data_IF_128357708922
#
_entry.id   IF_128357708922
#
_cell.length_a   1.000
_cell.length_b   1.000
_cell.length_c   1.000
_cell.angle_alpha   90.00
_cell.angle_beta   90.00
_cell.angle_gamma   90.00
#
_symmetry.space_group_name_H-M   'P 1'
#
loop_
_entity.id
_entity.type
_entity.pdbx_description
1 polymer ?
#
# COMPACT_ATOMS: atom_id res chain seq x y z
N UNK A 1 1.06 -21.40 3.64
CA UNK A 1 -0.29 -21.03 3.35
C UNK A 1 -0.34 -19.95 2.50
N UNK A 2 0.55 -18.64 2.66
CA UNK A 2 0.07 -17.24 1.88
C UNK A 2 0.16 -17.78 0.46
N UNK A 3 0.96 -18.78 -0.06
CA UNK A 3 0.84 -19.27 -1.43
C UNK A 3 -0.52 -18.96 -2.16
N UNK A 4 -1.47 -19.64 -1.39
CA UNK A 4 -3.10 -20.14 -2.00
C UNK A 4 -3.43 -18.76 -2.13
N UNK A 5 -3.13 -17.41 -1.40
CA UNK A 5 -4.07 -16.50 -1.70
C UNK A 5 -3.74 -15.89 -3.09
N UNK A 6 -2.41 -15.87 -3.32
CA UNK A 6 -2.06 -15.31 -4.97
C UNK A 6 -3.00 -15.96 -6.13
N UNK A 7 -2.72 -16.97 -5.85
CA UNK A 7 -4.00 -18.32 -6.76
C UNK A 7 -5.65 -17.53 -7.36
N UNK A 8 -5.94 -17.30 -5.44
CA UNK A 8 -7.49 -16.69 -5.37
C UNK A 8 -7.15 -15.17 -5.96
N UNK A 9 -6.29 -14.48 -5.46
CA UNK A 9 -5.99 -13.38 -6.20
C UNK A 9 -6.29 -13.00 -8.05
N UNK A 10 -5.52 -14.41 -8.69
CA UNK A 10 -5.76 -14.69 -9.77
C UNK A 10 -7.13 -15.13 -10.28
N UNK A 11 -7.69 -15.82 -9.73
CA UNK A 11 -9.16 -16.08 -9.72
C UNK A 11 -9.75 -15.05 -9.51
N UNK A 12 -9.85 -14.28 -8.81
CA UNK A 12 -10.58 -12.84 -8.88
C UNK A 12 -10.85 -11.93 -9.91
N UNK A 13 -9.40 -12.26 -10.18
CA UNK A 13 -9.32 -11.47 -11.56
C UNK A 13 -10.04 -11.90 -12.78
N UNK A 14 -9.25 -12.63 -13.32
CA UNK A 14 -10.15 -13.86 -14.10
C UNK A 14 -12.06 -13.58 -14.23
N UNK A 15 -12.43 -14.18 -13.07
CA UNK A 15 -13.70 -14.08 -12.65
C UNK A 15 -14.31 -13.09 -13.12
N UNK A 16 -13.93 -11.65 -13.48
CA UNK A 16 -14.09 -10.08 -14.20
C UNK A 16 -13.85 -9.79 -15.30
N UNK A 17 -12.66 -10.56 -15.63
CA UNK A 17 -12.12 -10.17 -16.72
C UNK A 17 -12.86 -11.11 -18.48
N UNK A 18 -13.38 -10.26 -19.34
CA UNK A 18 -14.05 -10.56 -20.18
C UNK A 18 -13.84 -11.39 -21.38
N UNK A 19 -14.31 -12.20 -21.58
CA UNK A 19 -13.63 -13.10 -22.67
C UNK A 19 -13.30 -12.99 -24.19
N UNK A 20 -11.96 -13.93 -24.67
CA UNK A 20 -11.14 -13.20 -25.82
C UNK A 20 -10.44 -12.16 -24.99
N UNK A 21 -10.04 -12.14 -24.18
CA UNK A 21 -9.07 -11.51 -23.53
C UNK A 21 -7.71 -12.03 -22.48
N UNK A 22 -6.68 -10.70 -22.59
CA UNK A 22 -5.44 -11.08 -21.93
C UNK A 22 -5.28 -10.09 -21.21
N UNK A 23 -4.46 -9.85 -19.95
CA UNK A 23 -4.23 -9.45 -18.81
C UNK A 23 -2.36 -9.21 -19.08
N UNK A 24 -1.71 -8.36 -19.36
CA UNK A 24 -0.32 -8.19 -18.71
C UNK A 24 -0.02 -7.31 -17.54
N UNK A 25 0.89 -8.01 -16.71
CA UNK A 25 0.90 -7.43 -15.49
C UNK A 25 2.66 -6.77 -15.64
N UNK A 26 3.18 -5.82 -15.30
CA UNK A 26 4.68 -5.88 -15.27
C UNK A 26 5.25 -5.97 -13.88
N UNK A 27 6.54 -6.59 -13.76
CA UNK A 27 6.73 -6.23 -12.05
C UNK A 27 7.54 -4.83 -11.58
N UNK A 28 7.91 -3.38 -12.80
CA UNK A 28 8.46 -2.73 -12.94
C UNK A 28 9.23 -2.10 -11.61
N UNK A 29 10.02 -2.56 -11.10
CA UNK A 29 10.97 -2.87 -9.91
C UNK A 29 11.38 -0.91 -10.14
N UNK A 30 11.73 -0.11 -8.79
CA UNK A 30 12.72 1.02 -8.83
C UNK A 30 14.04 -0.03 -8.66
N UNK A 31 14.73 0.73 -9.49
CA UNK A 31 16.43 0.49 -9.02
C UNK A 31 16.48 0.70 -7.78
N UNK A 32 17.63 -0.67 -7.36
CA UNK A 32 18.26 -0.18 -6.52
C UNK A 32 17.33 -0.03 -4.72
N UNK A 33 15.61 -0.57 -4.99
CA UNK A 33 15.15 -0.63 -3.94
C UNK A 33 14.27 -2.00 -3.94
N UNK A 34 15.05 -2.78 -3.00
CA UNK A 34 14.57 -3.85 -2.39
C UNK A 34 12.95 -4.06 -1.71
N UNK A 35 12.25 -4.81 -2.37
CA UNK A 35 10.86 -5.40 -2.19
C UNK A 35 9.72 -3.93 -3.10
N UNK A 36 10.34 -3.24 -3.53
CA UNK A 36 9.82 -2.01 -4.49
C UNK A 36 9.20 -2.63 -6.17
N UNK A 37 8.15 -3.69 -6.25
CA UNK A 37 7.52 -3.79 -7.43
C UNK A 37 6.41 -3.36 -7.40
N UNK A 38 5.78 -4.03 -8.66
CA UNK A 38 4.37 -3.28 -8.61
C UNK A 38 3.47 -4.30 -7.55
N UNK A 39 2.43 -3.08 -7.16
CA UNK A 39 1.71 -4.18 -6.04
C UNK A 39 0.63 -5.16 -6.63
N UNK A 40 0.38 -4.46 -8.16
CA UNK A 40 -0.83 -5.49 -8.96
C UNK A 40 -0.12 -6.89 -9.55
N UNK A 41 1.17 -6.40 -9.75
CA UNK A 41 2.07 -7.48 -9.86
C UNK A 41 1.99 -8.43 -9.00
N UNK A 42 2.56 -8.09 -7.41
CA UNK A 42 2.87 -9.02 -6.91
C UNK A 42 1.13 -9.44 -6.22
N UNK A 43 0.49 -8.57 -6.13
CA UNK A 43 -1.00 -9.02 -5.63
C UNK A 43 -0.93 -10.88 -6.49
N UNK A 44 -0.55 -11.10 -7.51
CA UNK A 44 -1.18 -11.86 -8.56
C UNK A 44 0.26 -12.77 -8.58
N UNK A 45 1.26 -12.49 -8.08
CA UNK A 45 2.43 -13.23 -8.36
C UNK A 45 2.75 -13.83 -7.11
N UNK A 46 3.13 -13.36 -6.03
CA UNK A 46 3.74 -12.75 -4.38
C UNK A 46 5.10 -13.03 -4.34
N UNK A 47 6.11 -12.58 -5.69
CA UNK A 47 7.17 -12.53 -5.26
C UNK A 47 7.63 -10.58 -5.89
N UNK A 48 9.12 -10.63 -5.62
CA UNK A 48 9.81 -9.21 -6.38
C UNK A 48 10.82 -9.72 -6.79
N UNK A 49 10.27 -10.39 -8.07
CA UNK A 49 11.32 -10.48 -8.63
C UNK A 49 11.65 -9.29 -9.45
N UNK A 50 12.40 -8.67 -10.03
CA UNK A 50 12.64 -7.52 -11.09
C UNK A 50 12.16 -8.31 -12.50
N UNK A 51 11.65 -7.12 -13.59
CA UNK A 51 11.05 -7.57 -14.95
C UNK A 51 10.40 -8.65 -15.22
N UNK A 52 10.29 -9.20 -14.20
CA UNK A 52 9.05 -10.58 -14.54
C UNK A 52 7.51 -10.10 -15.05
N UNK A 53 6.70 -10.25 -15.88
CA UNK A 53 5.77 -10.54 -16.05
C UNK A 53 5.09 -11.32 -15.65
N UNK A 54 3.72 -10.87 -15.73
CA UNK A 54 2.54 -12.27 -15.72
C UNK A 54 1.56 -11.98 -16.14
N UNK A 55 1.20 -12.79 -17.02
CA UNK A 55 -0.31 -12.74 -18.28
C UNK A 55 -1.01 -13.99 -17.72
N UNK A 56 -2.27 -12.71 -17.83
CA UNK A 56 -3.76 -13.75 -17.35
C UNK A 56 -4.49 -13.66 -18.95
N UNK A 57 -4.69 -14.80 -19.30
CA UNK A 57 -5.50 -15.29 -20.27
C UNK A 57 -7.16 -16.19 -20.29
N UNK A 58 -7.94 -15.61 -20.77
CA UNK A 58 -9.39 -15.82 -20.77
C UNK A 58 -9.94 -16.25 -21.98
N UNK A 59 -10.62 -16.86 -22.40
CA UNK A 59 -11.82 -17.29 -23.45
C UNK A 59 -12.83 -18.62 -22.81
N UNK A 60 -13.69 -17.88 -22.32
CA UNK A 60 -14.79 -18.85 -21.66
C UNK A 60 -14.19 -19.39 -20.47
N UNK A 61 -14.02 -20.84 -20.43
CA UNK A 61 -13.85 -21.90 -19.61
C UNK A 61 -12.32 -21.93 -19.47
N UNK A 62 -11.63 -21.26 -20.89
CA UNK A 62 -10.07 -22.14 -20.57
C UNK A 62 -9.61 -20.16 -20.52
N UNK A 63 -8.56 -20.86 -19.07
CA UNK A 63 -8.05 -20.02 -18.97
C UNK A 63 -6.40 -20.42 -18.34
N UNK A 64 -5.50 -19.63 -18.70
CA UNK A 64 -4.50 -19.41 -19.10
C UNK A 64 -3.59 -18.55 -17.53
N UNK A 65 -2.60 -18.90 -16.96
CA UNK A 65 -1.93 -18.35 -16.14
C UNK A 65 -0.72 -18.29 -16.32
N UNK A 66 0.03 -17.73 -16.65
CA UNK A 66 1.59 -17.54 -17.04
C UNK A 66 2.24 -16.42 -16.20
N UNK A 67 3.80 -16.75 -16.08
CA UNK A 67 4.78 -16.13 -15.91
C UNK A 67 5.79 -16.23 -16.21
N UNK A 68 6.44 -14.94 -17.11
CA UNK A 68 8.16 -14.97 -17.53
C UNK A 68 8.92 -14.21 -16.58
N UNK A 69 9.63 -14.87 -16.31
CA UNK A 69 11.28 -14.34 -15.62
C UNK A 69 12.52 -14.95 -16.16
N UNK A 70 13.29 -14.22 -15.41
CA UNK A 70 14.85 -14.27 -16.45
C UNK A 70 15.46 -15.74 -16.17
N UNK A 71 16.31 -15.87 -17.10
CA UNK A 71 17.53 -16.91 -17.07
C UNK A 71 18.04 -16.90 -16.17
N UNK A 72 18.69 -17.54 -15.79
CA UNK A 72 19.95 -17.65 -14.92
C UNK A 72 21.01 -17.48 -15.55
N UNK A 73 21.94 -16.14 -14.92
CA UNK A 73 23.40 -15.76 -15.70
C UNK A 73 24.11 -15.39 -14.42
N UNK A 74 25.01 -16.56 -14.82
CA UNK A 74 26.23 -16.70 -13.80
C UNK A 74 26.94 -15.56 -13.40
N UNK A 75 26.99 -14.59 -14.50
CA UNK A 75 27.96 -13.49 -13.99
C UNK A 75 27.17 -12.31 -13.61
N UNK A 76 26.15 -12.27 -13.41
CA UNK A 76 24.87 -11.54 -12.98
C UNK A 76 24.71 -11.63 -11.36
N UNK A 77 24.43 -13.00 -11.74
CA UNK A 77 24.73 -13.79 -10.15
C UNK A 77 25.63 -13.50 -8.90
N UNK A 78 26.79 -13.45 -9.45
CA UNK A 78 27.66 -12.89 -8.56
C UNK A 78 28.07 -11.40 -8.43
N UNK A 79 27.16 -11.06 -9.02
CA UNK A 79 27.15 -9.35 -8.80
C UNK A 79 25.58 -9.19 -7.44
N UNK A 80 24.71 -9.65 -8.10
CA UNK A 80 23.21 -8.83 -7.44
C UNK A 80 22.76 -10.24 -7.10
N UNK A 81 23.55 -11.60 -7.20
CA UNK A 81 22.60 -12.95 -6.34
C UNK A 81 21.86 -13.18 -7.81
N UNK A 82 21.83 -14.59 -7.44
CA UNK A 82 20.78 -15.42 -8.71
C UNK A 82 19.26 -15.12 -8.38
N UNK A 83 18.63 -14.83 -9.81
CA UNK A 83 17.06 -14.79 -9.56
C UNK A 83 16.40 -16.50 -9.20
N UNK A 84 15.05 -15.88 -8.93
CA UNK A 84 14.52 -17.12 -8.60
C UNK A 84 14.35 -18.19 -9.53
N UNK A 85 14.25 -19.45 -8.92
CA UNK A 85 14.55 -20.62 -10.16
C UNK A 85 12.66 -20.65 -11.07
N UNK A 86 12.94 -21.46 -11.57
CA UNK A 86 11.24 -21.91 -11.85
C UNK A 86 10.36 -22.51 -10.85
N UNK A 87 11.57 -23.30 -9.91
CA UNK A 87 11.01 -24.10 -9.08
C UNK A 87 10.34 -23.11 -7.74
N UNK A 88 11.38 -22.35 -6.81
CA UNK A 88 10.73 -21.48 -6.53
C UNK A 88 9.80 -20.61 -6.51
N UNK A 89 9.46 -19.80 -8.05
CA UNK A 89 8.73 -18.85 -8.41
C UNK A 89 7.05 -20.17 -8.44
N UNK A 90 7.45 -21.61 -8.82
CA UNK A 90 6.07 -22.08 -8.55
C UNK A 90 6.06 -22.38 -7.67
N UNK A 91 6.51 -22.26 -6.40
CA UNK A 91 6.28 -22.74 -4.84
C UNK A 91 5.72 -21.44 -4.40
N UNK A 92 6.48 -20.59 -4.79
CA UNK A 92 5.51 -18.86 -4.43
C UNK A 92 4.29 -18.65 -4.99
N UNK A 93 3.98 -18.29 -6.25
CA UNK A 93 2.87 -18.43 -6.93
C UNK A 93 1.89 -19.36 -7.06
N UNK A 94 2.14 -20.50 -7.00
CA UNK A 94 1.43 -21.47 -7.81
C UNK A 94 1.20 -21.63 -8.76
N UNK A 95 1.90 -20.86 -9.92
CA UNK A 95 1.62 -20.74 -11.72
C UNK A 95 2.46 -22.01 -11.75
N UNK A 96 1.54 -22.80 -12.57
CA UNK A 96 2.98 -23.89 -13.53
C UNK A 96 3.47 -23.50 -14.56
N UNK A 97 3.11 -22.08 -15.63
CA UNK A 97 3.31 -22.03 -16.82
C UNK A 97 4.46 -21.26 -16.33
N UNK A 98 5.72 -21.55 -16.11
CA UNK A 98 6.78 -20.37 -16.21
C UNK A 98 7.75 -20.42 -17.64
N UNK A 99 7.65 -19.56 -18.14
CA UNK A 99 8.82 -19.12 -19.16
C UNK A 99 10.01 -18.16 -19.16
N UNK A 100 10.99 -18.38 -19.18
CA UNK A 100 11.85 -17.04 -19.93
C UNK A 100 11.63 -16.24 -20.58
N UNK A 101 11.72 -14.84 -20.06
CA UNK A 101 11.41 -13.45 -20.96
C UNK A 101 11.64 -13.21 -22.59
N UNK A 102 12.67 -13.98 -23.27
CA UNK A 102 12.82 -14.16 -24.36
C UNK A 102 11.87 -14.87 -25.25
N UNK A 103 10.88 -16.18 -24.34
CA UNK A 103 9.40 -16.42 -24.91
C UNK A 103 8.97 -15.39 -25.07
N UNK A 104 8.51 -14.43 -24.34
CA UNK A 104 7.39 -13.46 -24.28
C UNK A 104 6.44 -13.10 -25.31
N UNK A 105 7.68 -12.69 -26.31
CA UNK A 105 7.02 -12.10 -27.56
C UNK A 105 6.21 -13.19 -28.66
N UNK A 106 6.68 -14.49 -28.71
CA UNK A 106 6.46 -15.36 -28.89
C UNK A 106 4.78 -15.71 -28.82
N UNK A 107 5.26 -15.95 -27.37
CA UNK A 107 4.25 -16.40 -26.46
C UNK A 107 2.41 -15.65 -26.69
N UNK A 108 2.83 -13.99 -26.70
CA UNK A 108 2.12 -12.94 -26.99
C UNK A 108 1.41 -13.25 -28.16
N UNK A 109 2.27 -13.52 -29.71
CA UNK A 109 1.99 -13.56 -30.47
C UNK A 109 0.86 -14.76 -30.64
N UNK A 110 0.86 -15.68 -30.26
CA UNK A 110 -0.22 -16.74 -30.47
C UNK A 110 -1.45 -16.67 -29.77
N UNK A 111 -1.05 -16.07 -28.23
CA UNK A 111 -2.59 -15.10 -27.87
C UNK A 111 -2.96 -14.35 -28.54
N UNK A 112 -2.42 -13.59 -29.25
CA UNK A 112 -3.30 -12.13 -29.69
C UNK A 112 -3.94 -13.04 -31.26
N UNK A 113 -4.01 -13.99 -31.08
CA UNK A 113 -4.42 -14.75 -32.81
C UNK A 113 -5.61 -15.16 -32.30
N UNK A 114 -6.64 -15.44 -30.68
CA UNK A 114 -7.82 -15.88 -30.53
C UNK A 114 -8.00 -14.62 -29.45
N UNK A 115 -6.97 -13.41 -29.16
CA UNK A 115 -7.51 -12.41 -28.12
C UNK A 115 -8.07 -11.06 -28.90
N UNK A 116 -9.02 -10.56 -28.00
CA UNK A 116 -9.47 -8.98 -28.81
C UNK A 116 -8.96 -8.43 -27.73
N UNK A 117 -9.21 -8.64 -26.83
CA UNK A 117 -9.40 -7.28 -25.43
C UNK A 117 -7.75 -7.47 -24.74
N UNK A 118 -7.19 -6.76 -24.68
CA UNK A 118 -5.97 -6.35 -23.22
C UNK A 118 -5.93 -5.56 -22.26
N UNK A 119 -6.24 -6.18 -21.54
CA UNK A 119 -6.04 -5.59 -20.11
C UNK A 119 -4.66 -5.28 -19.77
N UNK A 120 -4.31 -3.90 -19.39
CA UNK A 120 -2.59 -3.41 -18.76
C UNK A 120 -3.17 -2.48 -18.11
N UNK A 121 -2.09 -2.59 -16.87
CA UNK A 121 -2.12 -1.54 -15.39
C UNK A 121 -2.21 -0.20 -15.53
N UNK A 122 -2.99 0.84 -16.57
CA UNK A 122 -2.29 1.94 -16.27
C UNK A 122 -3.06 3.18 -15.73
N UNK A 123 -2.06 2.77 -14.61
CA UNK A 123 -2.42 3.58 -13.13
C UNK A 123 -1.87 5.44 -13.35
N UNK A 124 -0.47 5.03 -14.07
CA UNK A 124 0.34 6.49 -14.61
C UNK A 124 -0.12 6.86 -16.15
N UNK A 125 -1.77 7.33 -16.15
CA UNK A 125 -2.07 7.59 -17.34
C UNK A 125 -1.29 9.27 -17.73
N UNK A 126 -0.78 9.57 -17.13
CA UNK A 126 -0.38 11.18 -17.44
C UNK A 126 1.20 10.93 -18.06
N UNK A 127 1.76 9.68 -17.62
CA UNK A 127 3.13 9.12 -17.84
C UNK A 127 3.25 8.63 -19.32
N UNK A 128 3.19 9.34 -20.31
CA UNK A 128 3.05 8.20 -21.72
C UNK A 128 4.50 7.34 -21.85
N UNK A 129 4.97 7.68 -20.89
CA UNK A 129 6.78 6.56 -21.30
C UNK A 129 6.60 5.49 -20.15
N UNK A 130 5.46 4.99 -19.57
CA UNK A 130 5.58 4.20 -18.81
C UNK A 130 5.39 2.92 -19.14
N UNK A 131 6.37 1.48 -18.82
CA UNK A 131 5.94 0.43 -19.73
C UNK A 131 4.95 -0.19 -19.87
N UNK A 132 3.94 0.46 -19.32
CA UNK A 132 2.50 -0.34 -19.25
C UNK A 132 1.60 0.18 -20.78
N UNK A 133 2.14 1.98 -20.93
CA UNK A 133 1.70 2.59 -21.63
C UNK A 133 2.20 1.90 -23.29
N UNK A 134 3.51 1.99 -22.92
CA UNK A 134 4.13 1.57 -24.10
C UNK A 134 3.87 0.63 -25.16
N UNK A 135 3.59 -0.38 -24.11
CA UNK A 135 3.35 -2.22 -24.46
C UNK A 135 1.96 -2.08 -24.78
N UNK A 136 1.05 -1.30 -24.72
CA UNK A 136 0.13 -1.05 -24.82
C UNK A 136 0.17 -0.27 -26.15
N UNK A 137 0.45 0.68 -26.31
CA UNK A 137 0.60 1.55 -27.64
C UNK A 137 1.35 0.30 -28.86
N UNK A 138 2.34 -0.51 -28.71
CA UNK A 138 2.64 -1.09 -29.15
C UNK A 138 2.34 -2.32 -29.87
N UNK A 139 1.84 -2.83 -28.97
CA UNK A 139 0.63 -3.82 -29.20
C UNK A 139 -0.78 -3.46 -29.74
N UNK A 140 -1.04 -1.97 -29.56
CA UNK A 140 -2.12 -1.55 -30.55
C UNK A 140 -2.07 -1.51 -31.84
N UNK A 141 -1.06 -0.71 -32.20
CA UNK A 141 0.03 -1.16 -33.14
C UNK A 141 0.62 -2.14 -34.18
N UNK A 142 0.56 -3.25 -33.74
CA UNK A 142 0.80 -3.94 -34.14
C UNK A 142 -0.33 -4.82 -34.57
N UNK A 143 -1.63 -5.08 -33.89
CA UNK A 143 -2.55 -5.80 -33.53
C UNK A 143 -3.97 -4.37 -33.96
N UNK A 144 -3.95 -4.04 -34.70
CA UNK A 144 -5.25 -3.13 -34.85
C UNK A 144 -6.63 -3.67 -33.98
N UNK A 145 -6.35 -4.65 -34.34
CA UNK A 145 -8.05 -5.47 -33.53
C UNK A 145 -8.29 -5.47 -32.22
N UNK A 146 -6.85 -5.57 -31.84
CA UNK A 146 -7.43 -5.26 -30.24
C UNK A 146 -7.67 -3.92 -29.58
N UNK A 147 -8.45 -4.50 -28.63
CA UNK A 147 -9.51 -2.82 -27.57
C UNK A 147 -8.01 -3.12 -26.49
N UNK A 148 -7.74 -2.05 -26.12
CA UNK A 148 -6.91 -1.79 -24.79
C UNK A 148 -7.94 -1.54 -23.88
N UNK A 149 -7.70 -1.95 -22.60
CA UNK A 149 -8.33 -2.07 -21.36
C UNK A 149 -7.59 -1.22 -20.06
N UNK A 150 -8.16 -0.39 -19.45
CA UNK A 150 -7.21 -0.27 -18.41
C UNK A 150 -7.77 -1.13 -17.44
N UNK A 151 -6.69 -2.19 -16.64
CA UNK A 151 -7.18 -3.41 -15.71
C UNK A 151 -7.45 -2.49 -14.27
N UNK A 152 -7.44 -1.66 -13.57
CA UNK A 152 -7.46 -0.58 -12.56
C UNK A 152 -8.88 -0.95 -12.10
N UNK A 153 -9.75 -1.02 -12.93
CA UNK A 153 -11.06 -1.74 -12.65
C UNK A 153 -11.74 -3.16 -11.53
N UNK A 154 -10.40 -3.62 -12.09
CA UNK A 154 -10.47 -5.13 -11.71
C UNK A 154 -9.66 -5.33 -10.76
N UNK A 155 -8.39 -4.82 -10.25
CA UNK A 155 -8.11 -4.77 -9.03
C UNK A 155 -8.24 -3.85 -8.30
N UNK A 156 -9.10 -2.87 -8.33
CA UNK A 156 -10.13 -2.08 -7.33
C UNK A 156 -10.91 -3.06 -6.57
N UNK A 157 -11.76 -3.31 -7.35
CA UNK A 157 -12.61 -4.57 -7.09
C UNK A 157 -12.54 -5.77 -6.56
N UNK A 158 -11.08 -6.35 -6.71
CA UNK A 158 -10.62 -7.74 -6.14
C UNK A 158 -10.24 -6.87 -4.71
N UNK A 159 -9.08 -5.78 -4.81
CA UNK A 159 -8.48 -5.47 -3.31
C UNK A 159 -9.10 -5.15 -2.28
N UNK A 160 -11.05 -4.41 -2.91
CA UNK A 160 -11.79 -3.99 -1.40
C UNK A 160 -11.86 -4.55 -0.62
N UNK A 161 -12.79 -5.89 -1.05
CA UNK A 161 -12.69 -6.92 0.29
C UNK A 161 -11.71 -7.51 0.58
N UNK A 162 -11.21 -7.80 1.43
CA UNK A 162 -9.66 -8.48 1.98
C UNK A 162 -10.28 -9.67 1.89
N UNK A 163 -9.05 -10.82 1.47
CA UNK A 163 -9.01 -12.09 2.19
C UNK A 163 -8.72 -12.50 3.30
N UNK A 164 -8.84 -13.45 4.31
CA UNK A 164 -8.49 -13.62 5.94
C UNK A 164 -6.85 -13.57 5.72
N UNK A 165 -6.13 -14.15 4.68
CA UNK A 165 -5.21 -14.00 4.64
C UNK A 165 -4.37 -13.02 4.29
N UNK A 166 -4.94 -11.83 3.70
CA UNK A 166 -4.51 -10.34 3.02
C UNK A 166 -5.00 -9.76 4.92
N UNK A 167 -5.68 -10.19 6.01
CA UNK A 167 -6.11 -9.20 6.99
C UNK A 167 -4.66 -9.54 7.97
N UNK A 168 -4.53 -11.45 7.67
CA UNK A 168 -3.32 -11.29 8.80
C UNK A 168 -2.17 -10.62 8.28
N UNK A 169 -1.29 -10.10 7.19
CA UNK A 169 -0.54 -9.30 6.75
C UNK A 169 -0.96 -8.07 7.15
N UNK A 170 -1.89 -7.62 6.83
CA UNK A 170 -2.08 -5.95 7.99
C UNK A 170 -2.15 -6.35 8.97
N UNK A 171 -2.59 -7.06 9.82
CA UNK A 171 -1.96 -7.01 11.14
C UNK A 171 -0.89 -7.15 11.65
N UNK A 172 0.19 -8.10 10.79
CA UNK A 172 1.23 -8.36 11.12
C UNK A 172 2.40 -6.48 10.56
N UNK A 173 1.47 -5.73 10.03
CA UNK A 173 2.75 -4.62 9.16
C UNK A 173 2.14 -3.85 10.50
N UNK A 174 0.48 -3.65 11.34
CA UNK A 174 0.28 -2.87 11.94
C UNK A 174 1.08 -3.35 13.74
N UNK A 175 1.38 -4.23 13.68
CA UNK A 175 2.02 -5.00 14.87
C UNK A 175 3.44 -4.62 14.61
N UNK A 176 4.17 -4.44 14.03
CA UNK A 176 5.46 -4.20 13.98
C UNK A 176 5.31 -2.40 13.62
N UNK A 177 4.55 -1.55 13.44
CA UNK A 177 4.41 0.22 13.48
C UNK A 177 4.24 -0.31 15.21
N UNK A 178 3.47 -0.44 15.81
CA UNK A 178 3.34 -0.64 17.32
C UNK A 178 4.40 -0.44 17.59
N UNK A 179 5.70 -1.86 17.23
CA UNK A 179 6.86 -1.76 17.74
C UNK A 179 8.08 -0.85 17.54
N UNK A 180 7.55 0.08 16.61
CA UNK A 180 8.02 0.92 15.97
C UNK A 180 7.77 2.23 17.16
N UNK A 181 6.75 2.02 17.36
CA UNK A 181 6.05 3.37 18.40
C UNK A 181 6.33 3.27 19.58
N UNK A 182 6.41 1.99 20.36
CA UNK A 182 6.93 1.53 21.21
C UNK A 182 8.56 2.18 21.64
N UNK A 183 9.28 1.59 20.45
CA UNK A 183 10.67 2.25 20.14
C UNK A 183 11.03 3.29 20.77
N UNK A 184 10.32 4.23 19.76
CA UNK A 184 10.12 5.98 20.15
C UNK A 184 9.84 6.41 21.15
N UNK A 185 8.57 6.10 22.27
CA UNK A 185 8.41 6.32 23.69
C UNK A 185 9.62 5.65 24.63
N UNK A 186 10.20 4.70 24.63
CA UNK A 186 11.24 4.09 25.18
C UNK A 186 12.53 4.79 25.12
N UNK A 187 12.56 5.56 23.73
CA UNK A 187 13.75 7.01 23.95
C UNK A 187 13.21 8.50 23.87
N UNK A 188 12.22 8.79 23.89
CA UNK A 188 11.36 9.78 24.17
C UNK A 188 11.83 10.60 25.32
N UNK A 189 12.72 11.89 24.37
CA UNK A 189 12.92 13.33 25.31
C UNK A 189 13.18 14.38 24.64
N UNK A 190 13.42 15.80 24.99
CA UNK A 190 14.02 16.90 23.99
C UNK A 190 14.97 15.98 23.20
N UNK A 191 14.48 16.13 21.66
CA UNK A 191 15.88 16.08 20.62
C UNK A 191 15.10 16.25 19.28
N UNK A 192 15.58 16.19 18.19
CA UNK A 192 15.07 16.64 16.96
C UNK A 192 14.65 15.96 16.64
N UNK A 193 13.61 15.67 15.61
CA UNK A 193 12.30 15.28 15.25
C UNK A 193 12.99 13.73 14.06
N UNK A 194 13.95 14.20 13.83
CA UNK A 194 14.49 13.12 12.98
C UNK A 194 15.08 11.85 13.76
N UNK A 195 15.49 12.32 14.79
CA UNK A 195 16.15 11.42 15.88
C UNK A 195 14.78 10.27 16.33
N UNK A 196 14.00 11.00 16.69
CA UNK A 196 12.74 10.04 17.33
C UNK A 196 12.20 9.30 15.94
N UNK A 197 12.24 9.89 14.94
CA UNK A 197 11.87 9.17 13.79
C UNK A 197 12.93 8.06 13.22
N UNK A 198 14.26 8.10 13.65
CA UNK A 198 15.06 7.21 13.78
C UNK A 198 15.13 6.10 14.54
N UNK A 199 14.35 5.80 15.92
CA UNK A 199 13.84 4.97 16.60
C UNK A 199 12.96 4.24 15.76
N UNK A 200 11.58 4.73 15.20
CA UNK A 200 11.00 3.89 14.59
C UNK A 200 11.53 3.02 12.91
N UNK A 201 12.74 3.65 12.60
CA UNK A 201 12.85 3.39 11.06
C UNK A 201 14.08 1.90 11.68
N UNK A 202 14.57 1.98 12.97
CA UNK A 202 15.58 0.80 13.42
C UNK A 202 14.79 -0.17 14.16
N UNK A 203 13.46 0.14 14.31
CA UNK A 203 12.72 -1.01 14.56
C UNK A 203 11.92 -1.69 14.05
N UNK A 204 11.59 -0.86 12.77
CA UNK A 204 10.47 -1.31 11.95
C UNK A 204 11.60 -2.58 10.86
N UNK A 205 12.99 -2.03 10.65
CA UNK A 205 13.81 -3.07 10.39
C UNK A 205 14.05 -4.20 10.66
N UNK A 206 14.78 -4.39 12.02
CA UNK A 206 14.40 -5.04 13.14
C UNK A 206 13.48 -6.22 13.22
N UNK A 207 12.21 -5.71 13.41
CA UNK A 207 11.26 -6.76 13.12
C UNK A 207 10.57 -7.25 11.53
N UNK A 208 11.62 -6.61 10.66
CA UNK A 208 11.38 -7.65 9.15
C UNK A 208 10.06 -6.60 8.22
N UNK A 209 9.95 -5.81 8.29
CA UNK A 209 9.09 -4.78 7.73
C UNK A 209 9.80 -4.81 6.04
N UNK A 210 9.40 -4.83 5.12
CA UNK A 210 9.82 -4.67 3.24
C UNK A 210 10.02 -3.04 3.41
N UNK A 211 9.37 -2.18 4.45
CA UNK A 211 9.62 -0.70 3.75
C UNK A 211 8.76 -0.05 4.74
N UNK A 212 8.87 1.61 4.51
CA UNK A 212 7.91 2.33 4.82
C UNK A 212 6.41 1.89 4.38
N UNK A 213 4.97 2.10 4.59
CA UNK A 213 4.01 2.18 4.19
C UNK A 213 3.62 3.95 3.08
N UNK A 214 4.59 5.21 4.07
CA UNK A 214 4.56 5.90 3.61
C UNK A 214 5.72 7.11 4.44
N UNK A 215 6.38 8.22 3.54
CA UNK A 215 6.95 8.94 4.54
C UNK A 215 6.31 8.81 6.23
N UNK A 216 7.49 9.19 6.94
CA UNK A 216 7.11 9.22 8.42
C UNK A 216 6.99 10.80 8.79
N UNK A 217 5.94 11.08 9.38
CA UNK A 217 5.83 12.58 9.46
C UNK A 217 6.13 12.12 11.52
N UNK A 218 7.24 13.57 11.73
CA UNK A 218 7.44 13.77 13.48
C UNK A 218 7.36 15.24 13.35
N UNK A 219 6.45 15.41 13.72
CA UNK A 219 5.76 17.23 13.95
C UNK A 219 5.96 17.43 15.22
N UNK A 220 6.19 18.08 16.14
CA UNK A 220 6.29 19.02 17.19
C UNK A 220 5.91 20.09 17.35
N UNK A 221 5.47 20.34 18.54
CA UNK A 221 4.57 21.61 18.49
C UNK A 221 3.96 22.27 17.36
N UNK A 222 3.91 23.31 16.99
CA UNK A 222 3.05 23.84 15.98
C UNK A 222 3.59 23.48 14.54
N UNK A 223 4.38 22.49 14.53
CA UNK A 223 4.51 21.56 12.92
C UNK A 223 3.52 20.45 12.99
N UNK A 224 3.13 20.27 14.58
CA UNK A 224 1.29 19.12 14.34
C UNK A 224 0.53 19.76 13.54
N UNK A 225 0.26 20.95 13.78
CA UNK A 225 -0.77 21.71 12.52
C UNK A 225 -0.81 21.92 11.02
N UNK A 226 0.79 20.94 10.76
CA UNK A 226 0.38 21.12 9.25
C UNK A 226 0.86 19.65 8.60
N UNK A 227 -1.04 19.38 8.16
CA UNK A 227 -0.89 17.85 8.05
C UNK A 227 -0.07 16.74 7.02
N UNK A 228 0.67 18.04 6.55
CA UNK A 228 1.67 16.59 5.27
C UNK A 228 3.17 17.77 6.07
N UNK A 229 3.64 17.18 7.45
CA UNK A 229 4.46 17.72 7.54
C UNK A 229 5.79 17.15 7.58
N UNK A 230 7.09 17.54 6.17
CA UNK A 230 7.78 16.28 6.20
C UNK A 230 9.14 16.61 6.23
N UNK A 231 9.47 17.18 6.84
CA UNK A 231 11.09 18.19 7.00
C UNK A 231 11.47 17.31 8.37
N UNK A 232 10.86 17.35 9.45
CA UNK A 232 11.43 16.54 10.14
C UNK A 232 12.54 16.79 11.38
N UNK A 233 12.46 18.29 11.12
CA UNK A 233 13.79 18.60 11.00
C UNK A 233 14.10 19.91 12.60
N UNK A 234 13.17 20.42 12.82
CA UNK A 234 13.14 20.94 14.39
C UNK A 234 12.75 19.85 15.39
N UNK A 235 13.57 21.02 16.88
CA UNK A 235 13.49 20.49 17.79
C UNK A 235 12.51 20.32 18.45
N UNK A 236 12.19 18.66 19.50
CA UNK A 236 10.71 18.41 19.85
C UNK A 236 11.31 18.77 21.24
N UNK A 237 10.72 19.82 21.93
CA UNK A 237 10.80 20.41 23.34
C UNK A 237 10.14 19.72 24.16
N UNK A 238 10.61 20.20 25.83
CA UNK A 238 10.01 19.71 26.97
C UNK A 238 8.56 20.98 26.92
N UNK A 239 7.64 20.24 27.28
CA UNK A 239 6.17 21.02 27.27
C UNK A 239 5.55 20.89 25.55
N UNK A 240 6.39 20.68 24.62
CA UNK A 240 5.29 20.47 23.22
C UNK A 240 4.86 19.30 23.26
N UNK A 241 3.80 18.97 22.51
CA UNK A 241 3.44 17.36 22.07
C UNK A 241 4.12 17.29 20.98
N UNK A 242 4.06 16.31 20.44
CA UNK A 242 4.77 15.34 19.20
C UNK A 242 3.77 14.75 18.64
N UNK A 243 2.97 15.07 17.21
CA UNK A 243 2.68 14.15 16.55
C UNK A 243 3.35 13.16 15.70
N UNK A 244 3.11 11.91 15.62
CA UNK A 244 3.79 11.03 14.65
C UNK A 244 2.74 10.19 13.87
N UNK A 245 2.79 10.44 12.24
CA UNK A 245 2.00 9.55 11.32
C UNK A 245 2.71 8.52 10.59
N UNK A 246 2.52 7.56 10.73
CA UNK A 246 3.43 6.79 10.80
C UNK A 246 3.09 5.05 9.96
N UNK A 247 3.87 4.29 9.52
CA UNK A 247 3.37 3.04 8.74
C UNK A 247 4.93 2.58 8.53
N UNK A 248 4.71 0.97 8.66
CA UNK A 248 5.73 0.25 7.76
C UNK A 248 4.27 -0.93 6.52
N UNK A 249 5.23 -1.27 5.83
CA UNK A 249 5.27 -1.88 4.75
C UNK A 249 5.52 -3.47 5.27
N UNK A 250 4.71 -4.33 5.03
CA UNK A 250 4.99 -6.19 5.34
C UNK A 250 4.41 -6.77 4.26
N UNK A 251 5.20 -6.98 3.35
CA UNK A 251 4.33 -7.88 2.05
C UNK A 251 3.57 -6.86 1.47
N UNK A 252 3.98 -5.84 1.08
CA UNK A 252 3.28 -5.04 0.38
C UNK A 252 2.00 -4.56 1.38
N UNK A 253 1.37 -5.17 2.27
CA UNK A 253 0.12 -4.71 3.34
C UNK A 253 0.49 -4.01 3.93
N UNK A 254 -0.27 -2.65 4.06
CA UNK A 254 0.92 -1.33 4.91
C UNK A 254 -0.21 -1.16 5.91
N UNK A 255 0.09 -0.51 6.98
CA UNK A 255 -0.50 -0.13 8.38
C UNK A 255 -0.22 1.23 7.90
N UNK A 256 -1.29 2.35 9.05
CA UNK A 256 -1.25 3.51 8.86
C UNK A 256 -1.73 3.98 10.27
N UNK A 257 -0.96 4.62 11.29
CA UNK A 257 -1.03 5.12 12.84
C UNK A 257 -0.64 6.51 12.69
N UNK A 258 -1.40 7.24 13.60
CA UNK A 258 -1.01 8.76 13.94
C UNK A 258 -1.31 8.58 15.75
N UNK A 259 -0.38 9.33 16.17
CA UNK A 259 -0.49 9.42 17.72
C UNK A 259 0.29 10.31 17.89
N UNK A 260 -0.19 11.28 19.30
CA UNK A 260 0.10 12.16 19.31
C UNK A 260 0.73 12.00 20.99
N UNK A 261 1.93 12.62 21.35
CA UNK A 261 2.66 12.26 22.89
C UNK A 261 2.83 13.36 23.16
N UNK A 262 3.10 13.53 24.48
CA UNK A 262 3.67 14.69 25.15
C UNK A 262 5.69 14.64 25.19
N UNK A 263 6.69 15.63 24.87
CA UNK A 263 7.73 15.11 24.56
C UNK A 263 8.02 15.11 25.78
N UNK A 264 7.65 15.32 27.02
CA UNK A 264 8.37 15.53 28.62
C UNK A 264 7.36 13.86 29.31
N UNK A 265 7.19 13.40 28.79
CA UNK A 265 5.73 11.96 28.86
C UNK A 265 4.89 12.49 29.73
N UNK A 266 4.95 13.74 30.35
CA UNK A 266 3.54 14.46 30.83
C UNK A 266 2.77 14.92 30.02
N UNK A 267 1.37 15.10 29.98
CA UNK A 267 0.34 15.72 29.11
C UNK A 267 0.23 17.06 30.31
N UNK A 268 0.63 18.68 30.01
CA UNK A 268 -0.12 19.32 30.77
C UNK A 268 -1.86 19.28 30.92
N UNK A 269 -2.82 19.60 32.13
CA UNK A 269 -3.85 19.56 31.94
C UNK A 269 -4.83 20.21 30.98
N UNK A 270 -4.70 21.08 29.99
CA UNK A 270 -5.10 21.69 28.69
C UNK A 270 -4.90 20.90 27.52
N UNK A 271 -3.70 20.23 27.50
CA UNK A 271 -3.16 18.94 26.61
C UNK A 271 -4.05 17.96 26.59
N UNK A 272 -3.79 17.31 27.85
CA UNK A 272 -4.66 15.96 28.45
C UNK A 272 -6.24 16.14 27.64
N UNK A 273 -6.80 17.62 28.59
CA UNK A 273 -8.02 17.85 27.84
C UNK A 273 -8.37 17.46 26.72
N UNK A 274 -7.62 18.41 25.77
CA UNK A 274 -7.81 18.18 24.51
C UNK A 274 -7.81 16.59 23.52
N UNK A 275 -6.77 16.14 24.19
CA UNK A 275 -6.18 14.52 23.56
C UNK A 275 -7.63 13.64 23.87
N UNK A 276 -8.07 13.76 25.49
CA UNK A 276 -9.35 12.94 25.81
C UNK A 276 -10.61 13.14 25.00
N UNK A 277 -10.78 14.44 24.35
CA UNK A 277 -11.92 14.61 23.42
C UNK A 277 -11.51 14.23 21.90
N UNK A 278 -10.58 14.03 21.99
CA UNK A 278 -10.16 13.64 20.64
C UNK A 278 -10.05 11.59 20.61
N UNK A 279 -9.59 11.50 21.34
CA UNK A 279 -9.76 9.79 22.04
C UNK A 279 -11.32 9.34 22.09
N UNK A 280 -12.09 10.77 22.73
CA UNK A 280 -13.38 9.73 22.61
C UNK A 280 -14.35 10.10 21.78
N UNK A 281 -13.76 11.22 20.45
CA UNK A 281 -14.21 10.93 19.44
C UNK A 281 -14.14 10.04 18.08
N UNK A 282 -13.00 9.60 18.64
CA UNK A 282 -12.53 8.36 17.70
C UNK A 282 -13.08 6.89 17.99
N UNK A 283 -13.31 6.84 19.64
CA UNK A 283 -14.12 6.01 20.12
C UNK A 283 -15.21 6.11 19.70
N UNK A 284 -16.14 6.97 19.99
CA UNK A 284 -17.37 7.36 19.38
C UNK A 284 -17.81 6.62 17.96
N UNK A 285 -16.89 7.21 17.29
CA UNK A 285 -17.31 6.91 15.53
C UNK A 285 -16.76 5.81 15.53
N UNK A 286 -16.35 4.64 16.18
CA UNK A 286 -15.48 3.16 15.92
C UNK A 286 -17.11 2.85 16.05
N UNK A 287 -18.22 2.93 17.22
CA UNK A 287 -19.06 2.30 17.40
C UNK A 287 -20.14 2.45 16.44
N UNK A 288 -20.39 3.60 15.12
CA UNK A 288 -21.12 3.30 13.99
C UNK A 288 -20.59 2.61 12.94
N UNK A 289 -19.52 2.36 13.11
CA UNK A 289 -18.68 1.75 11.71
C UNK A 289 -19.81 -0.22 11.35
N UNK A 290 -19.97 0.01 10.74
CA UNK A 290 -21.50 -1.43 9.58
C UNK A 290 -21.09 -1.15 8.78
N UNK A 291 -21.40 -2.53 7.55
CA UNK A 291 -21.68 -2.57 6.62
C UNK A 291 -22.62 -1.40 5.69
N UNK A 292 -22.44 -0.97 4.70
CA UNK A 292 -23.42 0.13 4.27
C UNK A 292 -23.39 1.81 4.82
N UNK A 293 -22.73 2.14 6.09
CA UNK A 293 -22.32 3.39 6.17
C UNK A 293 -21.20 4.11 5.69
N UNK A 294 -21.46 5.20 5.19
CA UNK A 294 -20.33 5.86 4.45
C UNK A 294 -19.62 7.15 5.17
N UNK A 295 -18.33 7.53 4.70
CA UNK A 295 -17.31 8.12 5.18
C UNK A 295 -17.83 9.30 5.72
N UNK A 296 -18.83 9.94 4.56
CA UNK A 296 -19.60 11.18 5.01
C UNK A 296 -20.17 11.23 6.36
N UNK A 297 -21.36 10.14 6.51
CA UNK A 297 -22.02 9.82 7.40
C UNK A 297 -20.81 9.88 8.68
N UNK A 298 -19.87 8.91 8.46
CA UNK A 298 -19.04 8.78 10.08
C UNK A 298 -18.65 10.09 10.37
N UNK A 299 -18.07 10.60 9.19
CA UNK A 299 -17.97 11.97 9.64
C UNK A 299 -18.90 13.30 10.36
N UNK A 300 -20.04 13.37 9.77
CA UNK A 300 -21.03 13.90 10.54
C UNK A 300 -21.20 13.88 12.35
N UNK A 301 -21.27 12.44 12.23
CA UNK A 301 -21.53 11.91 13.29
C UNK A 301 -20.11 12.51 14.56
N UNK A 302 -18.82 12.33 13.98
CA UNK A 302 -17.77 12.89 14.48
C UNK A 302 -17.79 14.70 15.05
N UNK A 303 -18.66 14.95 13.94
CA UNK A 303 -18.59 16.85 13.94
C UNK A 303 -19.65 16.68 14.93
N UNK A 304 -20.58 16.74 14.96
CA UNK A 304 -21.63 16.90 15.90
C UNK A 304 -21.54 16.46 17.33
N UNK A 305 -20.31 15.34 17.80
CA UNK A 305 -19.64 15.01 18.81
C UNK A 305 -19.00 16.08 19.30
N UNK A 306 -17.91 16.71 18.56
CA UNK A 306 -16.95 17.90 18.58
C UNK A 306 -17.74 18.94 18.56
N UNK A 307 -18.64 19.80 18.34
CA UNK A 307 -19.87 20.06 18.65
C UNK A 307 -20.28 20.59 20.13
N UNK A 308 -21.02 19.50 20.43
CA UNK A 308 -21.02 19.10 22.09
C UNK A 308 -19.74 19.52 22.92
N UNK A 309 -18.33 18.72 22.36
CA UNK A 309 -17.22 18.82 23.51
C UNK A 309 -16.70 20.12 23.31
N UNK A 310 -15.98 20.40 22.35
CA UNK A 310 -15.75 21.59 22.56
C UNK A 310 -16.31 23.19 23.00
N UNK A 311 -17.66 23.19 22.79
CA UNK A 311 -18.63 24.23 23.65
C UNK A 311 -18.93 23.93 25.06
N UNK A 312 -18.49 22.75 25.63
CA UNK A 312 -17.95 22.53 27.22
C UNK A 312 -16.90 23.28 28.08
N UNK A 313 -16.12 22.87 26.66
CA UNK A 313 -14.02 23.49 26.87
C UNK A 313 -14.05 24.99 26.77
N UNK A 314 -15.43 25.18 26.16
CA UNK A 314 -15.63 27.17 25.73
C UNK A 314 -14.57 27.61 24.40
N UNK A 315 -14.29 26.50 23.77
CA UNK A 315 -13.68 26.40 22.32
C UNK A 315 -14.24 27.15 21.51
N UNK A 316 -15.31 26.69 21.28
CA UNK A 316 -16.47 27.27 20.30
C UNK A 316 -17.43 27.93 21.33
N UNK A 317 -18.18 28.61 20.62
CA UNK A 317 -19.97 28.94 20.71
C UNK A 317 -21.20 28.41 19.72
N UNK A 318 -20.79 28.01 18.60
CA UNK A 318 -21.93 28.12 17.86
C UNK A 318 -21.41 26.71 16.73
N UNK A 319 -21.85 25.59 16.63
CA UNK A 319 -21.78 24.35 16.15
C UNK A 319 -20.97 24.65 14.98
N UNK A 320 -20.99 25.44 14.18
CA UNK A 320 -20.60 26.03 12.75
C UNK A 320 -19.12 26.71 12.61
N UNK A 321 -18.84 26.88 14.69
CA UNK A 321 -16.75 26.68 14.19
C UNK A 321 -16.41 25.86 14.58
N UNK A 322 -16.56 24.55 14.67
CA UNK A 322 -16.11 23.32 14.78
C UNK A 322 -14.72 23.15 13.70
N UNK A 323 -15.66 23.52 12.27
CA UNK A 323 -14.77 23.63 11.27
C UNK A 323 -13.74 24.74 11.24
N UNK A 324 -13.02 25.32 12.56
CA UNK A 324 -12.20 25.89 12.67
C UNK A 324 -11.32 24.54 12.97
N UNK A 325 -11.34 23.68 14.01
CA UNK A 325 -10.27 22.96 14.78
C UNK A 325 -10.65 21.50 14.16
N UNK A 326 -11.92 21.29 13.07
CA UNK A 326 -11.61 19.81 12.94
C UNK A 326 -12.24 20.11 11.10
N UNK A 327 -10.92 19.25 10.21
CA UNK A 327 -10.90 19.15 9.09
C UNK A 327 -11.25 18.09 7.99
#
# INVERSE_FOLDING_TARGET
MINKVFQKHRKMILDQMMDHSILVLFSNPKEDVKYDVDRNYYYVSGNFEYENRVVLYKNGKDTKEMIFIHPYDEFKAKWVGAPLSKEAIKEQSLISDIHYLEEFDSVMESLFQDATKLYVDLKDEKNPYSTEMLYAKASKEKHPHLVIFNAEGLFKKARTIKLPEEIEEMKKAISITKKGIENILDHMKESYEYQLESYFDQAIKYYGATGYAFPTIAASGKNGCCLHYMDNEDIAKNGDLILFDLGCSYHMYCSDISRTFPVSGKFSPRQKQIYNIVLAGQEHVLKHIKPGITTKELNQILIKFYAVELKKIGLIKEDSEVSKYYY
#
